data_IF_582847452536
#
_entry.id   IF_582847452536
#
_cell.length_a   1.000
_cell.length_b   1.000
_cell.length_c   1.000
_cell.angle_alpha   90.00
_cell.angle_beta   90.00
_cell.angle_gamma   90.00
#
_symmetry.space_group_name_H-M   'P 1'
#
loop_
_entity.id
_entity.type
_entity.pdbx_description
1 polymer ?
#
# COMPACT_ATOMS: atom_id res chain seq x y z
N UNK A 1 18.22 -17.43 16.94
CA UNK A 1 17.14 -17.98 16.57
C UNK A 1 16.23 -16.58 16.43
N UNK A 2 15.81 -16.75 14.95
CA UNK A 2 15.30 -15.39 14.82
C UNK A 2 13.58 -14.74 15.35
N UNK A 3 13.49 -14.22 16.00
CA UNK A 3 12.14 -13.86 15.97
C UNK A 3 11.13 -13.69 14.31
N UNK A 4 10.07 -14.43 14.04
CA UNK A 4 9.21 -15.01 13.27
C UNK A 4 8.48 -13.16 13.30
N UNK A 5 8.01 -12.54 12.42
CA UNK A 5 7.49 -11.56 12.49
C UNK A 5 6.13 -11.86 12.41
N UNK A 6 5.03 -11.00 13.60
CA UNK A 6 3.15 -11.67 13.00
C UNK A 6 2.81 -11.15 12.28
N UNK A 7 3.42 -11.76 11.06
CA UNK A 7 2.47 -11.32 9.46
C UNK A 7 1.67 -12.75 9.53
N UNK A 8 0.73 -12.85 10.31
CA UNK A 8 -0.77 -13.71 9.73
C UNK A 8 -1.75 -13.21 9.39
N UNK A 9 -2.25 -12.03 8.24
CA UNK A 9 -2.71 -11.76 7.55
C UNK A 9 -3.24 -12.85 6.75
N UNK A 10 -5.00 -13.14 6.80
CA UNK A 10 -5.39 -14.29 6.45
C UNK A 10 -5.22 -13.89 4.59
N UNK A 11 -4.25 -15.38 3.82
CA UNK A 11 -4.52 -14.78 2.64
C UNK A 11 -5.19 -14.67 1.66
N UNK A 12 -5.16 -13.92 0.91
CA UNK A 12 -5.81 -13.60 -0.31
C UNK A 12 -7.06 -14.74 -1.05
N UNK A 13 -6.54 -15.15 -0.95
CA UNK A 13 -7.47 -16.38 -1.72
C UNK A 13 -8.78 -16.83 -0.35
N UNK A 14 -8.38 -16.77 1.13
CA UNK A 14 -9.54 -17.19 1.92
C UNK A 14 -10.39 -15.74 2.33
N UNK A 15 -10.04 -14.78 1.34
CA UNK A 15 -10.75 -13.35 1.50
C UNK A 15 -11.97 -13.35 0.55
N UNK A 16 -11.60 -13.71 -0.13
CA UNK A 16 -12.55 -13.38 -1.55
C UNK A 16 -13.70 -14.56 -1.85
N UNK A 17 -14.38 -14.20 -2.77
CA UNK A 17 -15.24 -15.45 -2.90
C UNK A 17 -14.63 -16.49 -3.41
N UNK A 18 -15.67 -17.84 -3.12
CA UNK A 18 -15.01 -18.87 -3.58
C UNK A 18 -15.07 -19.09 -5.28
N UNK A 19 -15.08 -18.55 -5.82
CA UNK A 19 -15.41 -18.56 -7.25
C UNK A 19 -14.29 -17.77 -7.65
N UNK A 20 -13.83 -16.60 -7.01
CA UNK A 20 -12.91 -15.97 -7.40
C UNK A 20 -11.28 -16.49 -6.41
N UNK A 21 -11.42 -17.51 -5.98
CA UNK A 21 -10.22 -18.18 -5.26
C UNK A 21 -9.05 -18.38 -6.16
N UNK A 22 -9.30 -19.41 -7.53
CA UNK A 22 -8.21 -19.56 -8.79
C UNK A 22 -7.55 -17.95 -9.20
N UNK A 23 -8.45 -16.91 -9.09
CA UNK A 23 -7.46 -15.82 -9.33
C UNK A 23 -6.98 -14.99 -8.45
N UNK A 24 -6.76 -14.93 -7.09
CA UNK A 24 -6.65 -14.98 -6.04
C UNK A 24 -5.69 -15.77 -5.53
N UNK A 25 -5.39 -16.78 -5.87
CA UNK A 25 -4.05 -17.72 -5.93
C UNK A 25 -3.20 -17.56 -7.04
N UNK A 26 -3.52 -17.09 -8.18
CA UNK A 26 -2.43 -16.80 -9.32
C UNK A 26 -1.56 -15.59 -8.83
N UNK A 27 -2.71 -14.84 -8.42
CA UNK A 27 -1.97 -13.74 -7.34
C UNK A 27 -0.88 -13.76 -6.47
N UNK A 28 -0.98 -14.35 -5.92
CA UNK A 28 -0.25 -14.67 -4.71
C UNK A 28 0.90 -15.66 -5.08
N UNK A 29 0.82 -16.71 -5.90
CA UNK A 29 1.78 -17.18 -6.61
C UNK A 29 3.32 -16.49 -7.63
N UNK A 30 1.98 -15.39 -8.38
CA UNK A 30 3.20 -14.99 -9.14
C UNK A 30 4.08 -13.81 -8.02
N UNK A 31 3.21 -12.87 -7.25
CA UNK A 31 4.04 -12.33 -6.07
C UNK A 31 5.41 -13.58 -5.46
N UNK A 32 4.68 -14.31 -4.64
CA UNK A 32 5.82 -15.43 -4.20
C UNK A 32 6.69 -16.00 -5.06
N UNK A 33 6.71 -16.14 -6.73
CA UNK A 33 7.86 -16.15 -7.72
C UNK A 33 8.77 -14.64 -8.39
N UNK A 34 8.03 -13.91 -7.81
CA UNK A 34 8.78 -12.61 -7.78
C UNK A 34 8.83 -11.59 -6.80
N UNK A 35 10.30 -11.61 -6.19
CA UNK A 35 9.99 -11.52 -4.66
C UNK A 35 10.15 -9.29 -4.62
N UNK A 36 11.08 -9.03 -6.17
CA UNK A 36 10.89 -7.72 -6.37
C UNK A 36 9.81 -6.93 -6.54
N UNK A 37 8.36 -7.75 -6.00
CA UNK A 37 7.32 -7.24 -6.12
C UNK A 37 6.38 -7.16 -4.92
N UNK A 38 5.26 -5.82 -4.90
CA UNK A 38 4.52 -5.34 -3.82
C UNK A 38 3.16 -5.92 -3.98
N UNK A 39 2.03 -6.44 -3.09
CA UNK A 39 0.64 -6.58 -3.55
C UNK A 39 -0.17 -4.75 -3.18
N UNK A 40 -0.54 -4.47 -4.14
CA UNK A 40 -1.82 -3.41 -4.14
C UNK A 40 -2.75 -3.89 -4.26
N UNK A 41 -3.64 -3.61 -2.94
CA UNK A 41 -5.30 -3.99 -2.76
C UNK A 41 -6.15 -2.74 -2.46
N UNK A 42 -7.04 -2.20 -3.31
CA UNK A 42 -7.83 -1.08 -2.90
C UNK A 42 -9.51 -1.55 -3.51
N UNK A 43 -10.30 -0.72 -3.15
CA UNK A 43 -11.88 -0.29 -3.67
C UNK A 43 -11.66 -0.03 -4.90
N UNK A 44 -12.40 0.11 -5.85
CA UNK A 44 -12.68 0.62 -6.82
C UNK A 44 -13.92 1.75 -6.42
N UNK A 45 -13.57 2.66 -7.67
CA UNK A 45 -15.08 3.33 -7.70
C UNK A 45 -16.08 2.50 -8.54
N UNK A 46 -16.00 1.62 -9.18
CA UNK A 46 -17.40 0.75 -9.56
C UNK A 46 -17.35 -0.41 -8.62
N UNK A 47 -17.18 -0.45 -7.11
CA UNK A 47 -17.88 -1.11 -6.31
C UNK A 47 -17.20 -2.56 -6.56
N UNK A 48 -16.07 -3.00 -6.63
CA UNK A 48 -14.88 -4.10 -6.67
C UNK A 48 -13.86 -3.39 -5.65
N UNK A 49 -13.36 -4.51 -5.56
CA UNK A 49 -11.71 -4.38 -5.17
C UNK A 49 -10.53 -5.03 -6.28
N UNK A 50 -9.63 -4.09 -6.22
CA UNK A 50 -8.86 -4.81 -7.35
C UNK A 50 -7.28 -5.18 -6.81
N UNK A 51 -6.85 -6.08 -6.71
CA UNK A 51 -5.76 -6.47 -6.06
C UNK A 51 -4.91 -6.76 -7.41
N UNK A 52 -3.47 -6.05 -7.30
CA UNK A 52 -2.17 -5.65 -8.36
C UNK A 52 -1.05 -6.40 -7.35
N UNK A 53 -0.05 -7.26 -8.43
CA UNK A 53 0.97 -7.06 -8.37
C UNK A 53 1.45 -6.57 -8.85
N UNK A 54 2.72 -5.47 -8.52
CA UNK A 54 3.72 -4.82 -9.33
C UNK A 54 5.04 -4.99 -8.46
N UNK A 55 6.01 -4.64 -9.74
CA UNK A 55 7.24 -4.92 -9.77
C UNK A 55 7.22 -2.78 -8.72
N UNK A 56 8.71 -3.07 -7.93
CA UNK A 56 9.21 -2.19 -7.08
C UNK A 56 10.06 -1.54 -8.52
N UNK A 57 9.63 -0.95 -8.98
CA UNK A 57 10.62 -0.30 -10.30
C UNK A 57 9.92 1.01 -9.92
N UNK A 58 10.67 2.15 -10.48
CA UNK A 58 10.48 3.56 -10.94
C UNK A 58 9.46 3.87 -11.32
N UNK A 59 8.58 2.62 -12.14
CA UNK A 59 7.42 3.03 -13.27
C UNK A 59 6.38 2.09 -12.33
N UNK A 60 6.55 1.09 -11.46
CA UNK A 60 5.18 0.26 -10.52
C UNK A 60 5.18 -0.39 -11.54
N UNK A 61 6.06 -1.06 -12.30
CA UNK A 61 5.48 -1.84 -13.86
C UNK A 61 4.31 -3.02 -13.10
N UNK A 62 3.19 -3.19 -13.85
CA UNK A 62 1.76 -4.32 -13.48
C UNK A 62 2.05 -5.50 -13.83
N UNK A 63 2.34 -6.46 -13.22
CA UNK A 63 2.83 -8.06 -13.28
C UNK A 63 1.45 -8.58 -13.46
N UNK A 64 0.98 -8.59 -12.96
CA UNK A 64 -0.91 -9.50 -12.87
C UNK A 64 -1.79 -8.59 -12.10
N UNK A 65 -2.96 -8.32 -12.83
CA UNK A 65 -4.42 -7.86 -11.29
C UNK A 65 -5.59 -9.18 -11.61
N UNK A 66 -6.14 -8.62 -10.42
CA UNK A 66 -7.81 -8.84 -10.22
C UNK A 66 -8.35 -8.51 -9.99
N UNK A 67 -9.82 -8.24 -10.46
CA UNK A 67 -11.01 -7.71 -9.67
C UNK A 67 -11.28 -9.01 -8.98
N UNK A 68 -12.35 -8.42 -7.83
CA UNK A 68 -12.79 -9.05 -7.03
C UNK A 68 -14.36 -8.33 -6.32
N UNK A 69 -14.90 -9.56 -6.44
CA UNK A 69 -16.25 -8.52 -5.47
C UNK A 69 -15.93 -8.19 -3.98
N UNK A 70 -16.27 -7.08 -3.68
CA UNK A 70 -16.10 -6.53 -2.21
C UNK A 70 -17.07 -7.56 -1.33
N UNK A 71 -16.48 -8.24 -0.44
CA UNK A 71 -16.29 -9.07 0.82
C UNK A 71 -16.18 -8.47 2.20
N UNK A 72 -16.93 -8.94 2.87
CA UNK A 72 -16.76 -7.93 4.78
C UNK A 72 -14.78 -8.27 4.58
N UNK A 73 -14.30 -9.40 4.74
CA UNK A 73 -13.06 -10.11 4.55
C UNK A 73 -12.15 -9.11 4.20
N UNK A 74 -12.47 -9.13 2.85
CA UNK A 74 -11.52 -8.11 1.96
C UNK A 74 -11.58 -6.70 2.52
N UNK A 75 -12.54 -6.10 2.89
CA UNK A 75 -12.88 -4.49 2.89
C UNK A 75 -12.52 -4.47 4.53
N UNK A 76 -12.12 -5.47 5.32
CA UNK A 76 -11.52 -5.03 6.77
C UNK A 76 -10.34 -5.60 6.31
N UNK A 77 -9.96 -6.22 5.74
CA UNK A 77 -8.35 -6.19 5.26
C UNK A 77 -7.66 -4.97 4.70
N UNK A 78 -8.62 -4.08 3.80
CA UNK A 78 -8.35 -2.62 3.36
C UNK A 78 -8.65 -1.86 4.68
N UNK A 79 -9.18 -1.88 5.37
CA UNK A 79 -9.51 -0.80 6.38
C UNK A 79 -7.91 -0.83 7.49
N UNK A 80 -7.77 -2.08 7.46
CA UNK A 80 -6.78 -2.13 8.69
C UNK A 80 -5.54 -2.05 8.35
N UNK A 81 -5.05 -2.14 6.73
CA UNK A 81 -3.87 -1.76 6.55
C UNK A 81 -3.60 -0.10 6.31
N UNK A 82 -4.95 0.81 5.52
CA UNK A 82 -5.04 2.03 6.08
C UNK A 82 -5.10 2.38 7.87
N UNK A 83 -5.45 1.87 8.47
CA UNK A 83 -5.59 2.39 9.98
C UNK A 83 -3.73 1.86 10.67
N UNK A 84 -3.31 0.75 9.64
CA UNK A 84 -1.39 0.62 9.97
C UNK A 84 -0.73 1.54 9.50
N UNK A 85 -1.24 2.13 8.26
CA UNK A 85 -0.46 3.03 7.63
C UNK A 85 -0.38 4.77 8.00
N UNK A 86 -1.70 4.89 8.82
CA UNK A 86 -2.07 6.11 9.30
C UNK A 86 -1.32 6.09 10.87
N UNK A 87 -1.54 4.84 11.65
CA UNK A 87 -0.89 5.11 13.12
C UNK A 87 0.45 5.08 13.12
N UNK A 88 1.43 4.32 11.91
CA UNK A 88 2.76 4.34 11.83
C UNK A 88 3.13 6.03 11.39
N UNK A 89 2.37 6.32 10.39
CA UNK A 89 2.38 7.77 10.66
C UNK A 89 2.14 9.02 11.68
N UNK A 90 1.44 8.52 12.64
CA UNK A 90 1.02 9.51 13.49
C UNK A 90 2.39 8.88 14.24
N UNK A 91 2.63 7.54 14.71
CA UNK A 91 3.30 7.40 15.81
C UNK A 91 4.81 8.43 15.58
N UNK A 92 5.18 8.35 14.26
CA UNK A 92 6.31 9.08 13.40
C UNK A 92 6.14 10.68 13.71
N UNK A 93 5.31 11.22 14.04
CA UNK A 93 4.98 12.20 14.25
C UNK A 93 4.69 13.26 12.33
N UNK A 94 4.65 12.57 11.87
CA UNK A 94 4.02 13.28 10.33
C UNK A 94 2.94 13.25 10.27
N UNK A 95 1.86 12.83 11.07
CA UNK A 95 0.30 13.69 10.84
C UNK A 95 0.08 14.77 10.10
N UNK A 96 0.50 15.62 10.58
CA UNK A 96 0.46 16.68 9.77
C UNK A 96 1.25 17.67 8.38
N UNK A 97 2.25 16.97 8.23
CA UNK A 97 2.47 16.90 7.03
C UNK A 97 1.51 17.61 5.49
N UNK A 98 2.45 18.47 4.93
CA UNK A 98 1.32 18.14 3.28
C UNK A 98 2.11 17.10 2.76
N UNK A 99 0.47 16.91 2.27
CA UNK A 99 0.08 15.35 1.28
C UNK A 99 -0.23 14.14 1.83
N UNK A 100 -0.16 14.07 3.39
CA UNK A 100 -0.64 13.35 4.26
C UNK A 100 -2.07 13.45 4.31
N UNK A 101 -2.84 12.60 4.33
CA UNK A 101 -4.14 12.22 4.35
C UNK A 101 -4.52 11.45 5.75
N UNK A 102 -5.83 11.93 5.64
CA UNK A 102 -6.21 12.00 7.36
C UNK A 102 -6.83 10.34 7.06
N UNK A 103 -6.86 9.25 8.37
CA UNK A 103 -7.35 7.97 7.89
C UNK A 103 -9.21 8.26 7.41
N UNK A 104 -9.66 9.21 7.37
CA UNK A 104 -11.08 9.51 6.83
C UNK A 104 -11.00 9.28 5.41
N UNK A 105 -10.01 10.23 5.19
CA UNK A 105 -9.70 10.57 3.41
C UNK A 105 -9.32 9.03 2.72
N UNK A 106 -8.12 8.35 3.21
CA UNK A 106 -8.11 7.01 3.06
C UNK A 106 -9.15 6.11 2.73
N UNK A 107 -10.14 6.21 3.99
CA UNK A 107 -11.29 5.29 3.90
C UNK A 107 -12.23 5.96 2.40
N UNK A 108 -12.44 6.79 2.65
CA UNK A 108 -13.03 7.63 1.02
C UNK A 108 -12.06 6.95 -0.11
N UNK A 109 -10.90 7.13 -0.14
CA UNK A 109 -10.19 7.18 -1.58
C UNK A 109 -10.71 5.48 -2.45
N UNK A 110 -10.81 5.58 -3.84
CA UNK A 110 -11.51 4.74 -4.62
C UNK A 110 -10.28 5.01 -5.74
N UNK A 111 -9.91 3.73 -5.99
CA UNK A 111 -9.05 3.58 -7.26
C UNK A 111 -10.30 3.55 -8.76
N UNK A 112 -9.26 4.20 -9.38
CA UNK A 112 -9.78 4.37 -10.99
C UNK A 112 -9.15 4.62 -12.03
N UNK A 113 -8.03 3.54 -12.10
CA UNK A 113 -6.65 3.90 -12.99
C UNK A 113 -6.27 5.08 -13.07
N UNK A 114 -6.42 6.78 -12.95
CA UNK A 114 -6.33 7.86 -13.36
C UNK A 114 -5.92 8.76 -11.68
N UNK A 115 -6.57 7.98 -11.34
CA UNK A 115 -6.07 8.62 -9.58
C UNK A 115 -4.65 8.15 -8.80
N UNK A 116 -3.78 7.27 -9.82
CA UNK A 116 -3.14 6.85 -9.14
C UNK A 116 -1.75 7.83 -8.44
N UNK A 117 -1.02 7.82 -8.00
CA UNK A 117 -0.46 9.03 -7.81
C UNK A 117 0.96 8.32 -8.55
N UNK A 118 1.49 8.98 -9.68
CA UNK A 118 2.69 8.68 -10.53
C UNK A 118 4.06 9.39 -9.76
N UNK A 119 5.21 8.36 -9.53
CA UNK A 119 6.19 8.55 -8.87
C UNK A 119 7.57 9.62 -8.92
N UNK A 120 6.88 10.39 -10.41
CA UNK A 120 6.78 11.14 -11.29
C UNK A 120 6.06 12.50 -11.16
N UNK A 121 4.76 12.30 -10.14
CA UNK A 121 4.28 13.66 -9.59
C UNK A 121 4.96 14.23 -8.81
N UNK A 122 5.72 15.38 -8.60
CA UNK A 122 6.73 16.21 -7.96
C UNK A 122 5.55 16.00 -6.52
N UNK A 123 6.32 15.31 -5.67
CA UNK A 123 5.95 15.40 -4.27
C UNK A 123 5.53 16.55 -3.59
N UNK A 124 4.81 16.13 -2.47
CA UNK A 124 3.43 17.57 -1.93
C UNK A 124 4.70 18.33 -0.90
N UNK A 125 5.89 17.98 -0.84
CA UNK A 125 6.57 18.87 -0.41
C UNK A 125 8.26 19.69 -1.14
N UNK A 126 7.51 19.19 -2.39
CA UNK A 126 8.12 20.38 -3.64
C UNK A 126 9.44 19.39 -4.10
N UNK A 127 10.75 20.74 -4.68
CA UNK A 127 11.59 20.12 -5.56
C UNK A 127 12.99 19.73 -4.06
N UNK A 128 12.39 19.90 -2.80
CA UNK A 128 13.25 19.50 -1.73
C UNK A 128 13.73 17.99 -1.33
N UNK A 129 14.50 17.30 -0.16
CA UNK A 129 14.77 16.96 -0.42
C UNK A 129 13.58 16.23 0.96
N UNK A 130 13.26 14.83 0.92
CA UNK A 130 11.67 14.34 1.51
C UNK A 130 12.29 14.98 3.21
N UNK A 131 11.22 15.55 3.78
CA UNK A 131 11.51 16.00 4.89
C UNK A 131 12.03 15.09 6.16
N UNK A 132 11.66 13.75 5.81
CA UNK A 132 12.33 12.99 6.98
C UNK A 132 14.14 12.17 6.31
N UNK A 133 14.02 13.05 5.21
CA UNK A 133 15.91 12.60 4.98
C UNK A 133 16.67 13.98 5.55
N UNK A 134 15.96 15.06 5.84
CA UNK A 134 16.98 16.14 6.91
C UNK A 134 17.67 15.76 7.89
N UNK A 135 17.43 14.49 8.32
CA UNK A 135 17.63 14.28 10.18
C UNK A 135 19.39 13.45 9.76
N UNK A 136 20.22 13.48 8.53
CA UNK A 136 21.37 12.51 8.82
C UNK A 136 22.41 14.03 8.58
N UNK A 137 22.48 15.19 8.80
CA UNK A 137 23.17 16.19 8.29
C UNK A 137 22.89 17.37 9.38
N UNK A 138 23.60 16.92 10.47
CA UNK A 138 24.06 18.26 11.42
C UNK A 138 24.62 17.90 13.45
N UNK A 139 25.57 17.00 12.92
CA UNK A 139 25.95 16.87 14.65
C UNK A 139 27.40 16.97 14.38
N UNK A 140 27.45 18.71 13.61
CA UNK A 140 28.79 18.69 13.62
C UNK A 140 28.83 20.12 14.74
N UNK A 141 29.41 19.13 16.17
CA UNK A 141 29.87 19.42 17.15
C UNK A 141 30.89 20.47 16.95
N UNK A 142 30.85 21.96 16.71
CA UNK A 142 31.92 22.86 16.83
C UNK A 142 31.99 23.01 18.68
N UNK A 143 33.33 21.89 18.56
CA UNK A 143 34.78 22.25 19.59
C UNK A 143 35.35 23.51 19.73
#
# INVERSE_FOLDING_TARGET
MSPQSPDSKTPLEDQVLPLERPLALSIVQYHSSHPETYIFIARTASQQVIAQVRHDDPNDTLGIEGYFTETPELIRHIEQAQEDVWKATVDAGLDKYPGVKTLEHMREWRYDGNNYPRRDEKPPWGDGPAPWEKDDEGDVRDD
#
